data_IF_912747113626
#
_entry.id   IF_912747113626
#
_cell.length_a   1.000
_cell.length_b   1.000
_cell.length_c   1.000
_cell.angle_alpha   90.00
_cell.angle_beta   90.00
_cell.angle_gamma   90.00
#
_symmetry.space_group_name_H-M   'P 1'
#
loop_
_entity.id
_entity.type
_entity.pdbx_description
1 polymer ?
#
# COMPACT_ATOMS: atom_id res chain seq x y z
N UNK A 1 18.22 -25.13 2.30
CA UNK A 1 17.80 -24.91 0.96
C UNK A 1 16.36 -23.99 0.86
N UNK A 2 15.21 -24.84 1.81
CA UNK A 2 13.96 -24.04 1.07
C UNK A 2 13.12 -23.21 1.97
N UNK A 3 13.93 -22.93 2.70
CA UNK A 3 13.73 -21.46 3.50
C UNK A 3 14.06 -20.67 2.78
N UNK A 4 15.54 -20.28 1.83
CA UNK A 4 15.93 -19.71 1.49
C UNK A 4 14.72 -19.32 0.04
N UNK A 5 14.48 -20.57 -0.63
CA UNK A 5 12.95 -20.61 -1.71
C UNK A 5 12.49 -19.79 -1.42
N UNK A 6 11.29 -19.96 0.03
CA UNK A 6 10.44 -19.20 0.05
C UNK A 6 10.15 -17.99 0.55
N UNK A 7 11.71 -17.31 1.02
CA UNK A 7 12.26 -15.88 1.19
C UNK A 7 12.18 -15.40 -0.10
N UNK A 8 12.85 -15.78 -1.35
CA UNK A 8 13.29 -15.55 -2.14
C UNK A 8 11.28 -15.16 -3.13
N UNK A 9 10.74 -16.21 -2.89
CA UNK A 9 9.43 -16.52 -3.19
C UNK A 9 8.40 -15.45 -2.70
N UNK A 10 8.42 -15.08 -1.14
CA UNK A 10 7.79 -14.13 -0.63
C UNK A 10 8.45 -12.83 -0.93
N UNK A 11 10.17 -12.25 -1.79
CA UNK A 11 10.64 -11.01 -2.08
C UNK A 11 9.40 -10.63 -3.83
N UNK A 12 9.83 -11.92 -4.38
CA UNK A 12 8.79 -11.94 -5.64
C UNK A 12 7.36 -11.18 -5.40
N UNK A 13 6.93 -11.72 -4.60
CA UNK A 13 5.38 -11.03 -4.21
C UNK A 13 5.13 -10.05 -3.49
N UNK A 14 6.87 -9.68 -3.39
CA UNK A 14 7.05 -7.64 -2.41
C UNK A 14 6.23 -7.60 -0.66
N UNK A 15 5.54 -9.47 -0.82
CA UNK A 15 4.93 -9.11 0.64
C UNK A 15 5.65 -8.36 1.84
N UNK A 16 7.09 -9.11 2.24
CA UNK A 16 7.38 -8.27 3.86
C UNK A 16 7.32 -7.29 3.68
N UNK A 17 7.43 -6.21 2.76
CA UNK A 17 7.48 -4.68 2.72
C UNK A 17 6.13 -3.86 1.98
N UNK A 18 5.47 -4.66 1.43
CA UNK A 18 4.15 -4.06 0.56
C UNK A 18 2.90 -4.96 1.52
N UNK A 19 2.99 -5.67 2.50
CA UNK A 19 1.97 -6.00 3.08
C UNK A 19 1.38 -5.02 3.96
N UNK A 20 1.93 -4.55 5.15
CA UNK A 20 1.68 -3.49 5.56
C UNK A 20 0.58 -2.12 5.13
N UNK A 21 1.49 -1.83 3.98
CA UNK A 21 0.71 -0.85 2.68
C UNK A 21 -0.50 -0.93 2.72
N UNK A 22 -0.70 -2.23 2.16
CA UNK A 22 -2.02 -2.53 1.44
C UNK A 22 -2.74 -3.14 2.83
N UNK A 23 -2.43 -3.68 3.57
CA UNK A 23 -3.29 -3.76 5.40
C UNK A 23 -4.33 -2.79 5.59
N UNK A 24 -2.90 -1.43 5.52
CA UNK A 24 -3.65 -0.04 5.83
C UNK A 24 -4.51 0.45 4.90
N UNK A 25 -4.16 0.53 3.92
CA UNK A 25 -5.09 0.86 2.63
C UNK A 25 -6.37 0.21 3.13
N UNK A 26 -6.78 -0.99 2.94
CA UNK A 26 -7.78 -1.95 2.88
C UNK A 26 -8.23 -1.72 4.18
N UNK A 27 -7.87 -1.52 5.73
CA UNK A 27 -8.41 -1.17 6.81
C UNK A 27 -8.92 -0.33 6.29
N UNK A 28 -8.46 1.49 6.85
CA UNK A 28 -8.83 2.18 6.39
C UNK A 28 -10.23 3.03 5.40
N UNK A 29 -10.05 1.81 4.22
CA UNK A 29 -11.46 1.80 3.82
C UNK A 29 -12.37 0.91 4.06
N UNK A 30 -12.23 -0.09 4.71
CA UNK A 30 -13.62 -0.61 5.11
C UNK A 30 -14.07 0.04 6.40
N UNK A 31 -13.28 0.87 7.23
CA UNK A 31 -13.86 1.34 8.40
C UNK A 31 -14.53 2.70 8.31
N UNK A 32 -14.24 3.46 6.72
CA UNK A 32 -15.08 4.08 5.99
C UNK A 32 -16.83 4.03 6.26
N UNK A 33 -17.06 2.52 5.92
CA UNK A 33 -18.58 2.31 5.57
C UNK A 33 -19.06 1.69 7.30
N UNK A 34 -20.07 2.56 7.09
CA UNK A 34 -20.86 2.00 8.58
C UNK A 34 -21.11 0.24 8.72
N UNK A 35 -20.59 -0.49 9.43
CA UNK A 35 -20.52 -1.86 9.73
C UNK A 35 -20.46 -2.59 8.41
N UNK A 36 -19.24 -2.86 8.35
CA UNK A 36 -18.57 -3.72 7.07
C UNK A 36 -18.46 -5.54 7.59
N UNK A 37 -18.89 -6.02 7.04
CA UNK A 37 -19.01 -7.66 7.25
C UNK A 37 -17.04 -8.13 7.26
N UNK A 38 -16.79 -8.67 8.69
CA UNK A 38 -15.66 -9.73 8.57
C UNK A 38 -14.98 -10.22 7.65
N UNK A 39 -16.10 -10.94 7.05
CA UNK A 39 -16.09 -12.11 5.62
C UNK A 39 -15.87 -10.35 4.35
N UNK A 40 -16.66 -9.87 4.80
CA UNK A 40 -16.41 -8.44 3.48
C UNK A 40 -14.56 -7.97 3.27
N UNK A 41 -14.45 -7.64 4.78
CA UNK A 41 -12.80 -6.95 4.90
C UNK A 41 -12.15 -7.91 4.44
N UNK A 42 -11.77 -8.78 4.55
CA UNK A 42 -11.03 -10.05 4.46
C UNK A 42 -10.74 -10.21 3.22
N UNK A 43 -12.31 -10.59 2.43
CA UNK A 43 -12.04 -10.69 0.55
C UNK A 43 -11.37 -9.67 0.38
N UNK A 44 -12.09 -8.22 0.41
CA UNK A 44 -11.54 -6.78 0.10
C UNK A 44 -10.10 -6.87 -0.15
N UNK A 45 -9.39 -7.14 1.34
CA UNK A 45 -8.28 -7.39 1.75
C UNK A 45 -7.44 -8.43 0.50
N UNK A 46 -7.59 -9.36 0.57
CA UNK A 46 -7.48 -10.30 -0.09
C UNK A 46 -7.54 -9.99 -1.81
N UNK A 47 -8.09 -9.61 -2.17
CA UNK A 47 -8.46 -8.79 -3.71
C UNK A 47 -7.44 -7.69 -3.46
N UNK A 48 -7.27 -6.99 -3.13
CA UNK A 48 -5.98 -5.78 -2.91
C UNK A 48 -4.53 -6.45 -2.78
N UNK A 49 -4.53 -7.61 -1.73
CA UNK A 49 -2.85 -8.38 -1.93
C UNK A 49 -2.90 -9.13 -2.97
N UNK A 50 -3.72 -9.39 -4.04
CA UNK A 50 -3.67 -10.25 -5.31
C UNK A 50 -3.02 -8.92 -6.05
N UNK A 51 -3.65 -7.95 -6.03
CA UNK A 51 -3.44 -6.59 -6.83
C UNK A 51 -2.00 -6.78 -7.01
N UNK A 52 -1.52 -6.44 -5.57
CA UNK A 52 -0.47 -5.95 -5.22
C UNK A 52 0.82 -7.32 -5.90
N UNK A 53 0.25 -7.81 -5.63
CA UNK A 53 0.97 -9.27 -6.27
C UNK A 53 1.38 -9.46 -7.68
N UNK A 54 0.05 -8.89 -8.23
CA UNK A 54 0.46 -8.91 -9.60
C UNK A 54 1.16 -7.98 -10.33
N UNK A 55 0.50 -6.74 -9.29
CA UNK A 55 1.81 -5.75 -10.09
C UNK A 55 3.24 -6.25 -9.63
N UNK A 56 3.53 -6.71 -8.20
CA UNK A 56 5.02 -6.75 -8.14
C UNK A 56 5.94 -8.02 -9.23
N UNK A 57 4.93 -8.98 -9.16
CA UNK A 57 5.31 -10.51 -10.10
C UNK A 57 5.47 -9.51 -11.97
N UNK A 58 5.06 -8.60 -12.12
CA UNK A 58 5.12 -8.22 -13.48
C UNK A 58 5.83 -7.18 -13.61
N UNK A 59 5.93 -6.42 -12.46
CA UNK A 59 7.45 -5.28 -12.70
C UNK A 59 8.87 -6.60 -12.22
N UNK A 60 8.51 -6.99 -11.94
CA UNK A 60 9.99 -8.28 -11.81
C UNK A 60 10.19 -8.83 -13.10
N UNK A 61 9.23 -9.68 -12.90
CA UNK A 61 9.44 -10.12 -15.11
C UNK A 61 9.74 -9.35 -16.22
N UNK A 62 8.74 -7.98 -16.32
CA UNK A 62 9.34 -7.15 -17.25
C UNK A 62 10.64 -6.29 -16.96
N UNK A 63 11.27 -6.13 -15.63
CA UNK A 63 12.33 -5.34 -15.17
C UNK A 63 13.62 -6.87 -15.34
N UNK A 64 13.45 -8.22 -15.03
CA UNK A 64 14.30 -8.82 -15.07
C UNK A 64 15.79 -9.16 -16.47
N UNK A 65 15.07 -8.20 -17.69
CA UNK A 65 16.66 -8.39 -18.63
C UNK A 65 17.73 -7.20 -18.08
N UNK A 66 17.17 -6.14 -17.90
CA UNK A 66 17.38 -4.65 -17.41
C UNK A 66 18.46 -4.90 -15.73
N UNK A 67 17.59 -5.45 -15.13
CA UNK A 67 18.45 -5.82 -13.74
C UNK A 67 19.53 -6.81 -13.57
N UNK A 68 19.66 -7.98 -14.53
CA UNK A 68 20.63 -8.78 -14.82
C UNK A 68 22.05 -7.80 -14.98
N UNK A 69 21.74 -6.77 -15.71
CA UNK A 69 23.26 -5.90 -16.43
C UNK A 69 23.37 -4.61 -14.73
N UNK A 70 22.27 -4.25 -14.56
CA UNK A 70 22.08 -3.04 -13.66
C UNK A 70 21.37 -3.67 -12.60
N UNK A 71 21.75 -4.28 -11.21
CA UNK A 71 20.97 -4.63 -10.22
C UNK A 71 20.41 -3.72 -9.39
N UNK A 72 19.18 -3.47 -9.30
CA UNK A 72 18.74 -2.45 -8.09
C UNK A 72 19.10 -3.04 -6.82
N UNK A 73 19.55 -2.40 -6.13
CA UNK A 73 20.32 -2.28 -4.21
C UNK A 73 19.19 -2.22 -3.36
N UNK A 74 17.91 -1.12 -3.54
CA UNK A 74 16.77 -1.01 -2.84
C UNK A 74 15.96 -1.97 -3.32
N UNK A 75 15.72 -2.58 -4.43
CA UNK A 75 14.85 -3.59 -4.83
C UNK A 75 15.17 -4.78 -5.77
N UNK A 76 15.54 -6.00 -4.74
CA UNK A 76 16.61 -6.91 -5.44
C UNK A 76 15.61 -7.66 -6.34
N UNK A 77 15.74 -7.89 -7.75
CA UNK A 77 14.83 -8.60 -8.21
C UNK A 77 15.21 -9.91 -8.59
N UNK A 78 14.47 -11.41 -7.36
CA UNK A 78 14.87 -12.81 -7.13
C UNK A 78 14.77 -13.26 -8.63
N UNK A 79 14.30 -12.94 -10.02
CA UNK A 79 14.48 -12.84 -11.12
C UNK A 79 15.69 -13.63 -12.22
N UNK A 80 15.94 -12.13 -11.64
CA UNK A 80 17.56 -11.99 -12.48
C UNK A 80 18.63 -11.90 -11.41
N UNK A 81 18.77 -12.30 -10.52
CA UNK A 81 19.62 -12.78 -9.64
C UNK A 81 19.77 -14.72 -9.64
N UNK A 82 18.31 -15.29 -10.55
CA UNK A 82 18.21 -16.64 -10.98
C UNK A 82 17.34 -17.79 -9.20
N UNK A 83 17.23 -17.06 -8.52
CA UNK A 83 16.69 -17.08 -7.43
C UNK A 83 15.60 -17.70 -7.51
N UNK A 84 14.40 -17.37 -8.15
CA UNK A 84 13.22 -17.62 -8.63
C UNK A 84 13.15 -17.78 -10.42
N UNK A 85 12.54 -19.09 -11.07
CA UNK A 85 12.01 -19.22 -12.19
C UNK A 85 11.60 -18.29 -12.92
N UNK A 86 11.78 -18.21 -13.84
CA UNK A 86 10.56 -17.31 -14.96
C UNK A 86 9.44 -18.16 -14.93
N UNK A 87 9.06 -19.35 -15.27
CA UNK A 87 8.12 -19.87 -15.25
C UNK A 87 7.25 -20.12 -13.61
N UNK A 88 8.08 -19.92 -12.51
CA UNK A 88 7.50 -20.24 -11.49
C UNK A 88 6.72 -18.35 -11.46
N UNK A 89 7.55 -17.72 -11.78
CA UNK A 89 6.88 -16.31 -11.67
C UNK A 89 6.09 -15.84 -12.65
N UNK A 90 5.74 -17.03 -13.70
CA UNK A 90 4.22 -16.33 -14.58
C UNK A 90 3.49 -17.21 -13.81
N UNK A 91 3.72 -18.46 -13.33
CA UNK A 91 2.21 -19.05 -12.54
C UNK A 91 1.74 -17.86 -11.57
N UNK A 92 2.84 -17.81 -10.80
CA UNK A 92 2.21 -16.43 -9.26
C UNK A 92 1.73 -15.62 -9.65
N UNK A 93 2.34 -14.98 -11.03
CA UNK A 93 1.43 -13.63 -11.84
C UNK A 93 -0.01 -14.16 -12.57
N UNK A 94 -0.12 -15.25 -12.97
CA UNK A 94 -1.46 -15.65 -13.35
C UNK A 94 -2.67 -16.29 -12.33
N UNK A 95 -2.25 -16.65 -10.83
CA UNK A 95 -2.70 -17.26 -9.76
C UNK A 95 -3.40 -15.42 -9.12
N UNK A 96 -2.14 -14.47 -9.03
CA UNK A 96 -2.39 -13.16 -8.76
C UNK A 96 -3.83 -12.83 -9.05
N UNK A 97 -3.47 -12.66 -11.15
CA UNK A 97 -4.24 -12.56 -11.84
C UNK A 97 -6.42 -12.88 -11.23
N UNK A 98 -6.14 -14.57 -11.05
CA UNK A 98 -7.26 -14.56 -11.52
C UNK A 98 -7.91 -14.45 -9.94
N UNK A 99 -7.23 -14.63 -9.19
CA UNK A 99 -7.17 -14.82 -7.21
C UNK A 99 -7.96 -13.00 -7.49
N UNK A 100 -7.09 -12.06 -7.91
CA UNK A 100 -7.72 -11.16 -8.11
C UNK A 100 -9.45 -10.56 -8.38
N UNK A 101 -9.62 -11.17 -9.85
CA UNK A 101 -10.61 -11.13 -10.49
C UNK A 101 -11.64 -12.09 -9.93
N UNK A 102 -11.84 -12.68 -9.45
CA UNK A 102 -12.76 -13.51 -8.54
C UNK A 102 -12.57 -13.06 -7.68
N UNK A 103 -12.08 -12.31 -6.44
CA UNK A 103 -12.26 -11.72 -5.59
C UNK A 103 -13.16 -10.21 -5.94
N UNK A 104 -12.94 -9.81 -6.49
CA UNK A 104 -13.28 -8.42 -7.53
C UNK A 104 -15.01 -9.04 -7.75
N UNK A 105 -14.95 -9.66 -8.59
CA UNK A 105 -16.00 -10.65 -8.92
C UNK A 105 -17.36 -10.38 -7.46
N UNK A 106 -16.45 -11.08 -6.97
CA UNK A 106 -17.72 -11.47 -5.48
C UNK A 106 -17.82 -10.31 -4.43
N UNK A 107 -16.88 -9.36 -5.07
CA UNK A 107 -17.17 -8.34 -4.16
C UNK A 107 -18.55 -7.13 -5.20
N UNK A 108 -17.93 -6.42 -5.83
CA UNK A 108 -18.85 -5.56 -6.21
C UNK A 108 -18.64 -5.31 -7.58
N UNK A 109 -19.54 -4.56 -8.89
CA UNK A 109 -19.15 -4.42 -10.23
C UNK A 109 -18.31 -3.22 -10.35
N UNK A 110 -18.13 -2.47 -9.60
CA UNK A 110 -17.09 -1.20 -8.99
C UNK A 110 -15.48 -1.85 -9.02
N UNK A 111 -15.43 -2.83 -7.75
CA UNK A 111 -14.31 -3.44 -7.50
C UNK A 111 -14.24 -4.36 -9.10
N UNK A 112 -14.56 -4.91 -10.13
CA UNK A 112 -14.04 -5.47 -11.08
C UNK A 112 -13.43 -4.47 -12.16
N UNK A 113 -13.96 -2.82 -12.15
CA UNK A 113 -13.74 -1.80 -12.98
C UNK A 113 -12.05 -1.34 -12.04
N UNK A 114 -12.25 -1.52 -10.60
CA UNK A 114 -11.06 -0.83 -9.78
C UNK A 114 -10.06 -1.63 -10.23
N UNK A 115 -10.31 -2.88 -10.19
CA UNK A 115 -9.16 -4.11 -10.62
C UNK A 115 -9.23 -4.06 -12.20
N UNK A 116 -9.31 -4.03 -13.23
CA UNK A 116 -9.03 -3.93 -14.61
C UNK A 116 -8.03 -2.52 -14.57
N UNK A 117 -8.81 -1.51 -13.94
CA UNK A 117 -7.90 -0.14 -13.64
C UNK A 117 -6.47 -0.31 -13.46
N UNK A 118 -6.15 -1.39 -12.03
CA UNK A 118 -5.42 -1.83 -11.28
C UNK A 118 -4.51 -2.28 -12.64
N UNK A 119 -4.83 -3.40 -13.41
CA UNK A 119 -3.92 -3.71 -14.27
C UNK A 119 -3.62 -3.21 -15.06
N UNK A 120 -4.58 -2.17 -16.42
CA UNK A 120 -4.23 -1.91 -16.80
C UNK A 120 -2.85 -0.58 -16.65
N UNK A 121 -3.21 0.04 -15.32
CA UNK A 121 -1.93 0.76 -14.34
C UNK A 121 -0.64 0.07 -14.66
N UNK A 122 -0.87 -1.25 -14.04
CA UNK A 122 0.56 -1.78 -13.99
C UNK A 122 1.16 -2.28 -15.90
N UNK A 123 0.28 -2.46 -16.51
CA UNK A 123 1.09 -2.84 -18.10
C UNK A 123 1.33 -1.14 -18.32
N UNK A 124 0.14 -0.13 -18.16
CA UNK A 124 0.56 0.85 -18.44
C UNK A 124 2.53 1.96 -17.49
N UNK A 125 2.81 1.13 -16.31
CA UNK A 125 3.72 1.94 -15.80
C UNK A 125 5.05 0.58 -16.56
N UNK A 126 4.86 -0.65 -16.56
CA UNK A 126 6.20 -1.14 -17.06
C UNK A 126 6.20 -2.49 -18.41
N UNK A 127 5.35 -2.27 -19.14
CA UNK A 127 4.83 -2.74 -20.41
C UNK A 127 5.83 -2.25 -21.11
N UNK A 128 7.30 -2.66 -21.86
CA UNK A 128 7.95 -1.84 -22.90
C UNK A 128 7.57 -0.91 -23.65
N UNK A 129 6.12 -1.00 -24.53
CA UNK A 129 6.42 -0.01 -25.17
C UNK A 129 5.82 1.41 -24.49
N UNK A 130 5.32 1.52 -23.32
CA UNK A 130 4.66 2.52 -22.85
C UNK A 130 5.38 2.96 -21.71
N UNK A 131 5.97 2.02 -20.79
CA UNK A 131 7.04 2.20 -19.39
C UNK A 131 7.15 3.64 -19.24
N UNK A 132 5.37 3.91 -18.23
CA UNK A 132 5.67 5.13 -17.52
C UNK A 132 6.64 5.17 -16.21
N UNK A 133 6.43 4.32 -15.65
CA UNK A 133 7.55 3.85 -14.75
C UNK A 133 8.84 4.47 -14.69
N UNK A 134 9.11 5.20 -16.16
CA UNK A 134 10.54 5.91 -16.35
C UNK A 134 10.61 7.67 -15.33
N UNK A 135 9.35 8.11 -15.43
CA UNK A 135 9.03 9.04 -14.57
C UNK A 135 9.36 8.60 -13.08
N UNK A 136 10.39 9.49 -12.34
CA UNK A 136 10.26 9.36 -11.05
C UNK A 136 9.44 9.07 -9.88
N UNK A 137 8.30 9.91 -10.28
CA UNK A 137 7.01 10.03 -9.56
C UNK A 137 6.01 8.84 -9.67
N UNK A 138 5.98 8.12 -10.55
CA UNK A 138 5.28 6.93 -11.14
C UNK A 138 6.17 5.81 -11.15
N UNK A 139 7.16 5.89 -10.42
CA UNK A 139 8.09 4.29 -10.63
C UNK A 139 7.28 3.52 -9.41
N UNK A 140 7.39 2.25 -9.63
CA UNK A 140 6.90 1.42 -8.27
C UNK A 140 7.66 0.90 -7.86
N UNK A 141 8.67 0.96 -6.35
CA UNK A 141 9.36 0.05 -5.40
C UNK A 141 8.49 -0.88 -4.88
N UNK A 142 7.74 0.06 -3.80
CA UNK A 142 7.17 -0.71 -2.88
C UNK A 142 5.70 0.00 -2.36
N UNK A 143 5.74 1.00 -2.24
CA UNK A 143 4.59 1.34 -2.32
C UNK A 143 3.92 2.73 -3.61
N UNK A 144 3.19 2.59 -3.93
CA UNK A 144 2.71 4.02 -4.88
C UNK A 144 1.10 4.40 -4.63
N UNK A 145 1.22 5.80 -4.31
CA UNK A 145 0.39 6.51 -4.52
C UNK A 145 -1.26 5.96 -4.99
N UNK A 146 -1.09 5.65 -6.68
CA UNK A 146 -2.77 5.31 -7.38
C UNK A 146 -2.71 3.92 -6.78
N UNK A 147 -1.56 2.92 -6.38
CA UNK A 147 -2.82 1.92 -6.27
C UNK A 147 -3.00 2.20 -4.77
N UNK A 148 -2.04 2.45 -3.42
CA UNK A 148 -2.76 3.54 -2.66
C UNK A 148 -4.83 3.71 -2.61
N UNK A 149 -4.72 4.76 -3.25
CA UNK A 149 -6.49 5.08 -3.84
C UNK A 149 -6.72 3.74 -4.37
N UNK A 150 -6.74 3.09 -5.15
CA UNK A 150 -7.42 2.39 -5.49
C UNK A 150 -7.35 1.16 -4.33
N UNK A 151 -6.31 0.51 -3.48
CA UNK A 151 -6.66 -0.27 -2.51
C UNK A 151 -7.85 0.19 -1.65
N UNK A 152 -8.10 1.29 -1.38
CA UNK A 152 -9.10 2.42 -0.43
C UNK A 152 -10.05 2.29 -0.73
N UNK A 153 -10.23 2.37 -2.17
CA UNK A 153 -11.56 2.53 -2.96
C UNK A 153 -11.85 1.40 -3.01
N UNK A 154 -11.37 0.06 -3.27
CA UNK A 154 -11.59 -0.82 -3.76
C UNK A 154 -12.45 -1.68 -1.95
N UNK A 155 -11.53 -1.32 -1.05
CA UNK A 155 -12.19 -1.27 0.14
C UNK A 155 -13.70 -1.09 0.88
N UNK A 156 -13.99 0.27 0.00
CA UNK A 156 -15.12 1.35 0.97
C UNK A 156 -15.82 0.87 -0.58
N UNK A 157 -16.00 0.23 -1.76
CA UNK A 157 -17.25 -0.12 -2.42
C UNK A 157 -17.36 -1.48 -2.83
N UNK A 158 -16.33 -2.48 -1.39
CA UNK A 158 -16.90 -3.68 -1.14
C UNK A 158 -18.34 -3.74 -0.59
N UNK A 159 -18.24 -2.71 0.23
CA UNK A 159 -19.78 -2.68 0.79
C UNK A 159 -20.87 -1.86 0.65
N UNK A 160 -22.20 -2.48 0.39
CA UNK A 160 -23.28 -2.14 0.10
C UNK A 160 -23.65 -0.72 -0.07
N UNK A 161 -23.50 -0.35 1.55
CA UNK A 161 -24.02 1.36 1.13
C UNK A 161 -23.20 2.49 0.58
N UNK A 162 -23.47 3.32 -0.17
CA UNK A 162 -22.98 4.30 -0.41
C UNK A 162 -22.98 5.30 0.12
N UNK A 163 -21.59 5.20 0.43
CA UNK A 163 -20.85 6.31 0.50
C UNK A 163 -21.09 7.88 0.25
N UNK A 164 -21.45 9.01 1.04
CA UNK A 164 -21.41 9.91 0.37
C UNK A 164 -20.19 10.05 -0.15
N UNK A 165 -20.07 11.73 -1.31
CA UNK A 165 -18.88 11.88 -2.02
C UNK A 165 -17.47 12.69 -0.82
N UNK A 166 -18.52 13.22 0.15
CA UNK A 166 -16.99 13.78 1.10
C UNK A 166 -16.47 12.42 1.99
N UNK A 167 -17.10 11.49 2.13
CA UNK A 167 -16.73 10.17 2.82
C UNK A 167 -15.73 9.44 2.12
N UNK A 168 -15.57 9.62 0.57
CA UNK A 168 -15.04 8.60 -0.09
C UNK A 168 -13.65 9.93 -0.30
N UNK A 169 -13.66 10.61 -0.57
CA UNK A 169 -12.72 12.35 -1.38
C UNK A 169 -11.90 12.33 -0.12
N UNK A 170 -11.99 12.73 1.05
CA UNK A 170 -10.84 13.10 2.13
C UNK A 170 -10.11 11.85 2.77
N UNK A 171 -10.80 10.64 3.17
CA UNK A 171 -9.49 9.67 2.84
C UNK A 171 -9.04 9.34 1.51
N UNK A 172 -9.52 9.40 0.81
CA UNK A 172 -8.60 9.13 -0.81
C UNK A 172 -7.62 10.34 -0.54
N UNK A 173 -7.84 11.49 -0.45
CA UNK A 173 -7.04 12.66 -0.67
C UNK A 173 -5.84 12.21 0.43
N UNK A 174 -6.26 11.82 1.61
CA UNK A 174 -5.17 11.62 2.01
C UNK A 174 -4.17 10.38 2.39
N UNK A 175 -4.75 9.32 1.92
CA UNK A 175 -4.02 8.14 1.29
C UNK A 175 -3.04 8.81 0.43
N UNK A 176 -3.67 9.28 -0.62
CA UNK A 176 -2.40 9.69 -2.10
C UNK A 176 -2.31 10.62 -1.49
N UNK A 177 -2.04 11.49 -0.67
CA UNK A 177 -1.15 12.62 0.12
C UNK A 177 -0.45 12.03 0.68
N UNK A 178 -0.02 11.14 1.73
CA UNK A 178 0.60 10.45 2.10
C UNK A 178 1.93 9.70 1.45
N UNK A 179 1.06 8.60 0.55
CA UNK A 179 2.10 8.12 -0.50
C UNK A 179 2.96 8.78 -1.20
N UNK A 180 2.45 9.82 -2.10
CA UNK A 180 2.97 11.00 -2.54
C UNK A 180 3.83 11.58 -1.70
N UNK A 181 3.59 11.85 -0.68
CA UNK A 181 4.78 12.16 0.24
C UNK A 181 6.06 11.24 0.35
N UNK A 182 5.63 10.27 0.82
CA UNK A 182 6.38 9.27 0.65
C UNK A 182 7.57 8.64 -0.55
N UNK A 183 6.72 8.89 -1.45
CA UNK A 183 7.22 8.82 -3.19
C UNK A 183 8.30 9.96 -3.21
N UNK A 184 7.67 11.59 -2.44
CA UNK A 184 8.67 12.43 -2.42
C UNK A 184 10.23 12.35 -1.97
N UNK A 185 9.77 11.84 -0.78
CA UNK A 185 11.48 11.32 -0.08
C UNK A 185 12.14 10.25 -0.58
N UNK A 186 11.55 9.43 -1.48
CA UNK A 186 12.66 8.29 -1.90
C UNK A 186 13.12 8.94 -2.90
N UNK A 187 12.38 9.97 -3.73
CA UNK A 187 12.90 10.43 -4.66
C UNK A 187 13.84 11.53 -4.27
N UNK A 188 13.83 12.26 -3.28
CA UNK A 188 15.27 13.02 -2.98
C UNK A 188 16.08 12.23 -2.56
N UNK A 189 16.11 10.89 -1.69
CA UNK A 189 17.10 10.00 -1.29
C UNK A 189 17.86 9.90 -3.03
N UNK A 190 17.57 9.01 -3.74
CA UNK A 190 18.32 8.89 -5.01
C UNK A 190 18.46 9.55 -5.78
N UNK A 191 18.00 11.42 -6.10
CA UNK A 191 18.45 12.10 -6.30
C UNK A 191 18.53 13.74 -5.81
N UNK A 192 19.36 13.78 -4.43
CA UNK A 192 19.34 14.69 -3.59
C UNK A 192 19.93 16.51 -4.26
N UNK A 193 20.08 16.27 -5.99
CA UNK A 193 20.30 17.77 -6.35
C UNK A 193 18.94 18.03 -7.15
N UNK A 194 18.08 17.74 -7.18
CA UNK A 194 16.69 18.38 -7.93
C UNK A 194 16.02 19.42 -7.40
N UNK A 195 16.06 20.34 -7.71
CA UNK A 195 15.38 21.51 -7.00
C UNK A 195 13.63 21.84 -7.11
N UNK A 196 13.20 20.45 -7.39
CA UNK A 196 11.97 20.88 -7.82
C UNK A 196 11.11 20.41 -6.98
N UNK A 197 11.48 18.86 -6.22
CA UNK A 197 10.83 18.58 -5.43
C UNK A 197 9.94 19.06 -3.90
N UNK A 198 10.75 20.15 -3.77
CA UNK A 198 10.26 20.97 -2.47
C UNK A 198 8.83 21.52 -2.48
N UNK A 199 8.68 21.87 -3.22
CA UNK A 199 6.92 22.73 -4.15
C UNK A 199 6.20 21.52 -3.86
N UNK A 200 6.63 20.40 -4.06
CA UNK A 200 5.19 19.27 -4.69
C UNK A 200 5.22 18.65 -3.23
N UNK A 201 6.67 18.82 -2.17
CA UNK A 201 6.58 18.24 -0.45
C UNK A 201 5.33 19.03 -0.35
N UNK A 202 5.74 20.36 0.20
CA UNK A 202 4.52 21.06 1.13
C UNK A 202 3.13 20.67 0.46
N UNK A 203 2.86 21.26 -1.00
CA UNK A 203 1.93 20.72 -1.46
C UNK A 203 1.23 19.42 -0.95
N UNK A 204 1.74 18.30 -1.15
CA UNK A 204 1.39 16.92 -0.59
C UNK A 204 1.05 16.96 1.21
N UNK A 205 2.21 17.68 1.31
CA UNK A 205 1.99 17.60 2.86
C UNK A 205 1.04 18.55 3.79
N UNK A 206 0.66 19.96 2.70
CA UNK A 206 -0.41 20.68 3.14
C UNK A 206 -2.00 19.73 2.86
N UNK A 207 -2.19 19.18 1.95
CA UNK A 207 -3.10 18.62 1.54
C UNK A 207 -3.36 17.33 2.10
N UNK A 208 -2.66 16.32 3.04
CA UNK A 208 -2.33 15.07 3.98
C UNK A 208 -2.88 16.12 5.23
N UNK A 209 -2.38 16.97 5.49
CA UNK A 209 -2.84 17.71 6.71
C UNK A 209 -3.94 17.78 6.38
N UNK A 210 -4.70 18.64 5.91
CA UNK A 210 -6.05 19.31 5.81
C UNK A 210 -6.78 17.87 5.30
N UNK A 211 -6.53 17.22 4.93
CA UNK A 211 -7.07 15.90 4.49
C UNK A 211 -7.41 14.78 5.83
N UNK A 212 -6.22 14.66 6.65
CA UNK A 212 -6.17 13.76 7.67
C UNK A 212 -7.30 14.42 8.85
N UNK A 213 -7.27 15.77 9.24
CA UNK A 213 -7.85 16.10 9.91
C UNK A 213 -9.69 16.49 9.34
N UNK A 214 -9.89 16.37 8.37
CA UNK A 214 -11.58 16.10 7.93
C UNK A 214 -11.74 14.76 8.17
N UNK A 215 -10.69 13.95 8.06
CA UNK A 215 -10.83 12.44 7.48
C UNK A 215 -11.09 12.40 9.10
N UNK A 216 -10.17 12.81 9.97
CA UNK A 216 -9.73 12.09 11.59
C UNK A 216 -11.26 12.63 12.31
N UNK A 217 -11.31 13.83 12.74
CA UNK A 217 -11.94 14.86 13.52
C UNK A 217 -13.44 15.01 13.17
N UNK A 218 -13.48 15.13 11.28
CA UNK A 218 -15.06 15.26 10.94
C UNK A 218 -15.57 14.20 11.16
N UNK A 219 -15.38 13.67 10.18
CA UNK A 219 -15.84 12.44 9.44
C UNK A 219 -15.76 10.83 10.70
N UNK A 220 -14.65 11.16 11.54
CA UNK A 220 -14.80 10.40 12.32
C UNK A 220 -15.08 8.59 12.01
N UNK A 221 -14.16 7.98 10.92
CA UNK A 221 -14.39 6.88 10.53
C UNK A 221 -13.89 5.72 11.89
N UNK A 222 -13.02 6.09 12.95
CA UNK A 222 -12.86 5.76 14.18
C UNK A 222 -13.12 6.63 15.15
N UNK A 223 -12.99 5.88 16.40
CA UNK A 223 -13.48 6.63 17.54
C UNK A 223 -11.62 7.40 18.30
N UNK A 224 -11.53 8.08 19.01
CA UNK A 224 -10.39 8.98 19.37
C UNK A 224 -9.69 8.53 20.27
N UNK A 225 -9.73 7.38 21.09
CA UNK A 225 -9.15 6.46 21.89
C UNK A 225 -8.53 5.41 20.67
N UNK A 226 -8.43 5.35 19.99
CA UNK A 226 -7.84 4.78 18.58
C UNK A 226 -7.00 5.62 18.10
N UNK A 227 -7.39 6.71 17.38
CA UNK A 227 -6.13 7.73 17.38
C UNK A 227 -5.20 7.94 18.18
N UNK A 228 -5.66 8.15 19.72
CA UNK A 228 -5.03 8.10 20.79
C UNK A 228 -3.60 7.29 20.75
N UNK A 229 -4.63 6.19 20.67
CA UNK A 229 -3.40 4.50 21.05
C UNK A 229 -2.23 4.61 19.50
N UNK A 230 -2.99 4.96 17.70
CA UNK A 230 -2.03 4.97 16.65
C UNK A 230 -1.03 5.89 17.12
N UNK A 231 -1.25 7.26 17.75
CA UNK A 231 -0.41 8.28 18.53
C UNK A 231 1.09 7.86 19.17
N UNK A 232 -0.38 6.95 20.16
CA UNK A 232 1.35 6.55 21.60
C UNK A 232 1.65 5.17 20.34
N UNK A 233 1.38 4.41 19.71
CA UNK A 233 2.06 3.66 19.12
C UNK A 233 3.55 3.96 18.19
N UNK A 234 2.62 4.59 17.31
CA UNK A 234 3.93 5.34 16.69
C UNK A 234 4.74 5.88 17.32
N UNK A 235 4.61 6.57 18.44
CA UNK A 235 5.38 7.60 19.74
C UNK A 235 6.53 6.61 20.39
N UNK A 236 6.05 5.28 20.60
CA UNK A 236 6.38 4.27 21.39
C UNK A 236 7.86 3.14 20.32
N UNK A 237 7.51 3.57 19.40
CA UNK A 237 8.31 2.23 18.15
C UNK A 237 9.65 3.68 17.54
N UNK A 238 8.92 4.82 17.71
CA UNK A 238 10.18 6.04 17.28
C UNK A 238 11.04 5.87 18.81
N UNK A 239 10.55 6.15 19.70
CA UNK A 239 11.34 6.07 21.46
C UNK A 239 12.22 4.85 20.94
N UNK A 240 11.87 3.72 20.81
CA UNK A 240 12.77 2.48 20.54
C UNK A 240 13.66 2.44 19.66
N UNK A 241 13.23 3.07 18.94
CA UNK A 241 14.23 3.22 17.37
C UNK A 241 15.40 4.39 17.58
N UNK A 242 14.82 5.36 18.28
CA UNK A 242 16.13 6.52 18.72
C UNK A 242 16.83 5.97 19.52
N UNK A 243 16.26 5.09 20.53
CA UNK A 243 17.37 4.66 21.36
C UNK A 243 18.50 3.46 20.89
N UNK A 244 18.01 3.14 19.61
CA UNK A 244 19.38 2.07 19.17
C UNK A 244 19.87 2.18 18.02
N UNK A 245 19.22 3.50 17.48
CA UNK A 245 20.03 4.51 16.46
C UNK A 245 20.63 5.23 16.55
N UNK A 246 21.78 5.41 17.31
CA UNK A 246 23.32 7.00 17.92
C UNK A 246 22.77 7.50 16.83
N UNK A 247 23.37 7.41 15.06
CA UNK A 247 23.14 8.17 14.17
C UNK A 247 22.23 8.68 12.94
N UNK A 248 21.99 9.92 12.84
CA UNK A 248 21.03 10.81 12.19
C UNK A 248 21.06 9.76 10.39
N UNK A 249 20.62 8.61 10.36
CA UNK A 249 20.45 8.62 9.07
C UNK A 249 19.52 9.01 8.13
N UNK A 250 20.22 8.93 6.68
CA UNK A 250 19.50 9.51 6.23
C UNK A 250 18.00 9.36 5.63
N UNK A 251 17.35 8.00 6.00
CA UNK A 251 16.56 7.19 5.46
C UNK A 251 15.26 7.55 7.29
N UNK A 252 15.22 8.33 7.75
CA UNK A 252 14.86 8.56 9.16
C UNK A 252 13.06 8.98 8.67
N UNK A 253 13.51 9.77 7.44
CA UNK A 253 11.71 9.84 7.49
C UNK A 253 10.98 9.09 6.51
N UNK A 254 12.09 8.28 5.39
CA UNK A 254 11.11 7.17 5.11
C UNK A 254 10.67 6.08 6.10
N UNK A 255 11.35 6.03 7.68
CA UNK A 255 11.60 5.06 8.79
C UNK A 255 10.01 5.58 9.39
N UNK A 256 9.95 6.83 9.72
CA UNK A 256 8.93 7.49 10.50
C UNK A 256 7.60 7.31 9.96
N UNK A 257 7.43 6.94 8.75
CA UNK A 257 6.16 6.85 7.45
C UNK A 257 6.01 5.54 7.64
N UNK A 258 6.74 4.78 8.32
CA UNK A 258 6.25 3.08 7.89
C UNK A 258 6.46 2.44 9.22
N UNK A 259 6.69 3.70 9.95
CA UNK A 259 6.38 3.30 11.76
C UNK A 259 5.08 3.80 11.79
N UNK A 260 4.24 4.68 10.98
CA UNK A 260 3.26 5.53 11.02
C UNK A 260 1.90 4.28 10.70
N UNK A 261 2.79 4.21 9.54
CA UNK A 261 1.67 3.25 8.55
C UNK A 261 1.06 1.48 9.46
N UNK A 262 2.39 1.51 9.95
CA UNK A 262 2.32 0.21 10.57
C UNK A 262 1.20 0.17 11.93
N UNK A 263 1.44 1.32 12.96
CA UNK A 263 1.03 1.65 13.75
C UNK A 263 -0.48 1.62 13.79
N UNK A 264 -0.74 2.49 12.34
CA UNK A 264 -1.99 2.91 12.12
C UNK A 264 -2.70 0.95 11.79
N UNK A 265 -1.91 0.38 10.80
CA UNK A 265 -2.52 -1.23 11.12
C UNK A 265 -3.04 -1.87 11.86
N UNK A 266 -2.31 -1.68 12.73
CA UNK A 266 -2.21 -2.35 14.23
C UNK A 266 -3.40 -2.08 15.25
N UNK A 267 -3.90 -0.13 14.96
CA UNK A 267 -4.80 0.17 15.75
C UNK A 267 -5.99 0.00 14.86
N UNK A 268 -6.18 -0.14 13.49
CA UNK A 268 -7.44 -0.70 12.88
C UNK A 268 -7.78 -2.62 13.12
N UNK A 269 -6.62 -2.79 13.24
CA UNK A 269 -7.04 -4.01 13.61
C UNK A 269 -7.47 -4.28 15.26
N UNK A 270 -6.94 -3.60 16.45
CA UNK A 270 -7.48 -3.59 17.46
C UNK A 270 -8.77 -3.30 17.82
N UNK A 271 -9.35 -2.19 16.60
CA UNK A 271 -10.72 -1.75 16.83
C UNK A 271 -11.48 -2.86 16.34
N UNK A 272 -11.25 -3.68 14.61
CA UNK A 272 -11.53 -4.18 14.15
C UNK A 272 -12.58 -5.44 15.25
N UNK A 273 -11.11 -6.04 15.61
CA UNK A 273 -11.73 -7.00 17.19
C UNK A 273 -12.47 -6.93 17.82
N UNK A 274 -12.40 -5.22 18.70
CA UNK A 274 -13.10 -5.13 19.34
C UNK A 274 -14.86 -4.61 19.11
N UNK A 275 -14.69 -4.10 17.59
CA UNK A 275 -16.40 -3.88 17.34
C UNK A 275 -16.98 -5.51 17.06
N UNK A 276 -15.97 -6.83 16.14
CA UNK A 276 -16.23 -7.97 15.79
C UNK A 276 -16.85 -8.55 17.95
N UNK A 277 -16.06 -8.23 18.59
CA UNK A 277 -16.25 -9.23 19.93
C UNK A 277 -17.61 -8.80 20.75
N UNK A 278 -18.06 -7.49 20.16
CA UNK A 278 -19.30 -7.14 21.09
C UNK A 278 -20.53 -7.13 20.21
N UNK A 279 -20.45 -7.63 18.65
CA UNK A 279 -21.64 -7.99 17.83
C UNK A 279 -21.88 -9.56 18.16
N UNK A 280 -21.05 -10.13 18.90
CA UNK A 280 -21.42 -11.85 19.33
C UNK A 280 -22.15 -11.53 20.72
N UNK A 281 -21.66 -10.76 21.20
CA UNK A 281 -22.35 -10.37 22.97
C UNK A 281 -23.68 -10.01 22.68
N UNK A 282 -24.61 -9.36 21.42
CA UNK A 282 -25.72 -8.87 21.66
C UNK A 282 -26.36 -9.72 21.09
#
# INVERSE_FOLDING_TARGET
MKQKKWNSFFNLLGLPEGLPFVLFCSLLGSLVSKAPALATIALAFATNLAIYCFAQVYKHISNAPVDTFSPSESDPNPISHGMVSLRSARIALFFALITSLIGAFLLSYINIVLTFTSILLTLALFHPNMRLSHNLLLSFNRHHFLYGGIFLLNSIFANLVRPAAIEILFPLLFVIGFYLLFRSEEVRMALPQEQTLPFLRIVSASILLIAAAVTFLLQKPVPFWLIALWVFLSAVQLSISFSSQSEYSPHQHLYLMRVFENSGVVTFLVYLIFVFINTFKS
#
